data_IF_362615371858
#
_entry.id   IF_362615371858
#
_cell.length_a   1.000
_cell.length_b   1.000
_cell.length_c   1.000
_cell.angle_alpha   90.00
_cell.angle_beta   90.00
_cell.angle_gamma   90.00
#
_symmetry.space_group_name_H-M   'P 1'
#
loop_
_entity.id
_entity.type
_entity.pdbx_description
1 polymer ?
#
# COMPACT_ATOMS: atom_id res chain seq x y z
N UNK A 1 11.43 -10.44 5.97
CA UNK A 1 10.41 -10.67 5.42
C UNK A 1 10.54 -11.36 3.58
N UNK A 2 9.36 -12.18 3.33
CA UNK A 2 9.76 -12.90 2.50
C UNK A 2 8.76 -13.02 1.72
N UNK A 3 8.55 -13.54 0.33
CA UNK A 3 7.56 -13.93 -0.39
C UNK A 3 7.48 -15.32 -0.90
N UNK A 4 6.94 -16.03 -1.24
CA UNK A 4 6.83 -17.16 -2.20
C UNK A 4 6.44 -17.03 -3.37
N UNK A 5 6.94 -17.17 -4.15
CA UNK A 5 6.69 -17.19 -5.84
C UNK A 5 6.16 -17.91 -6.51
N UNK A 6 5.45 -18.02 -7.28
CA UNK A 6 4.64 -18.86 -8.10
C UNK A 6 5.65 -20.47 -8.43
N UNK A 7 7.23 -20.10 -8.72
CA UNK A 7 7.66 -21.21 -8.73
C UNK A 7 8.05 -21.42 -7.66
N UNK A 8 7.70 -21.53 -6.32
CA UNK A 8 7.80 -21.87 -5.31
C UNK A 8 9.46 -21.93 -4.73
N UNK A 9 9.91 -20.98 -5.21
CA UNK A 9 10.78 -19.58 -4.48
C UNK A 9 10.82 -18.73 -3.50
N UNK A 10 11.89 -18.50 -2.49
CA UNK A 10 11.67 -17.98 -1.74
C UNK A 10 12.42 -16.11 -2.23
N UNK A 11 11.94 -15.30 -2.29
CA UNK A 11 12.16 -14.14 -2.22
C UNK A 11 11.96 -12.79 -1.68
N UNK A 12 13.47 -12.80 -1.13
CA UNK A 12 13.29 -11.56 0.04
C UNK A 12 12.36 -10.10 -0.45
N UNK A 13 11.71 -9.95 0.28
CA UNK A 13 11.36 -8.42 0.39
C UNK A 13 11.05 -7.50 1.27
N UNK A 14 11.15 -6.04 0.25
CA UNK A 14 10.98 -5.22 1.70
C UNK A 14 9.42 -4.18 1.87
N UNK A 15 9.40 -4.23 3.35
CA UNK A 15 8.02 -3.25 3.24
C UNK A 15 7.78 -2.70 2.89
N UNK A 16 8.49 -1.80 1.95
CA UNK A 16 7.95 -0.86 1.19
C UNK A 16 7.42 -1.53 -0.37
N UNK A 17 7.86 -2.56 -0.44
CA UNK A 17 7.22 -3.53 -1.90
C UNK A 17 5.86 -3.63 -1.59
N UNK A 18 5.53 -3.55 -0.18
CA UNK A 18 3.88 -3.89 0.11
C UNK A 18 2.74 -3.13 0.95
N UNK A 19 3.43 -1.95 0.76
CA UNK A 19 2.96 -0.99 1.97
C UNK A 19 2.32 -1.51 2.92
N UNK A 20 3.01 -2.25 3.70
CA UNK A 20 3.23 -3.32 4.62
C UNK A 20 3.48 -2.12 5.84
N UNK A 21 2.65 -1.91 6.72
CA UNK A 21 2.69 -1.63 8.59
C UNK A 21 3.71 -2.68 9.79
N UNK A 22 4.07 -3.95 8.67
CA UNK A 22 4.30 -5.09 9.60
C UNK A 22 5.75 -4.81 9.67
N UNK A 23 6.31 -4.97 11.41
CA UNK A 23 7.64 -5.43 11.93
C UNK A 23 8.19 -6.80 11.81
N UNK A 24 7.58 -7.80 11.19
CA UNK A 24 8.16 -9.23 11.70
C UNK A 24 8.96 -9.60 10.48
N UNK A 25 9.83 -9.63 10.75
CA UNK A 25 11.55 -10.22 9.56
C UNK A 25 11.01 -11.66 9.51
N UNK A 26 10.24 -12.34 10.45
CA UNK A 26 10.18 -13.98 10.13
C UNK A 26 8.97 -14.64 9.18
N UNK A 27 8.30 -13.15 8.67
CA UNK A 27 6.91 -13.08 7.86
C UNK A 27 7.49 -13.88 6.61
N UNK A 28 6.48 -14.77 6.15
CA UNK A 28 6.28 -15.36 4.61
C UNK A 28 5.03 -14.81 4.21
N UNK A 29 5.05 -14.18 3.14
CA UNK A 29 3.95 -13.78 2.59
C UNK A 29 3.71 -14.94 0.99
N UNK A 30 2.40 -15.38 0.98
CA UNK A 30 1.72 -16.08 0.07
C UNK A 30 0.92 -15.19 -0.46
N UNK A 31 1.40 -14.33 -1.81
CA UNK A 31 0.54 -13.35 -3.01
C UNK A 31 -0.72 -14.70 -3.76
N UNK A 32 -1.49 -14.10 -4.30
CA UNK A 32 -2.07 -14.46 -5.21
C UNK A 32 -1.37 -15.36 -6.73
N UNK A 33 -1.37 -16.32 -7.08
CA UNK A 33 -0.57 -16.86 -8.49
C UNK A 33 -1.03 -16.22 -9.35
N UNK A 34 -0.50 -16.35 -10.62
CA UNK A 34 -1.33 -15.67 -12.12
C UNK A 34 -2.34 -16.59 -12.00
N UNK A 35 -2.39 -18.00 -11.68
CA UNK A 35 -3.71 -18.63 -11.98
C UNK A 35 -4.92 -18.49 -10.48
N UNK A 36 -4.87 -17.48 -10.36
CA UNK A 36 -5.47 -17.44 -9.02
C UNK A 36 -6.98 -16.11 -9.95
N UNK A 37 -8.14 -16.82 -9.43
CA UNK A 37 -9.45 -15.77 -10.26
C UNK A 37 -9.97 -14.91 -9.72
N UNK A 38 -10.44 -13.96 -10.34
CA UNK A 38 -10.81 -12.67 -9.92
C UNK A 38 -11.66 -12.98 -8.54
N UNK A 39 -11.38 -11.92 -7.87
CA UNK A 39 -12.16 -11.77 -6.65
C UNK A 39 -13.70 -11.33 -6.95
N UNK A 40 -14.26 -11.35 -7.64
CA UNK A 40 -15.39 -11.22 -8.16
C UNK A 40 -16.85 -9.84 -7.67
N UNK A 41 -15.69 -8.44 -7.19
CA UNK A 41 -15.95 -7.66 -6.27
C UNK A 41 -16.32 -6.70 -7.00
N UNK A 42 -16.77 -6.06 -7.08
CA UNK A 42 -17.25 -4.13 -8.29
C UNK A 42 -16.95 -2.97 -7.10
N UNK A 43 -16.09 -3.08 -5.93
CA UNK A 43 -16.20 -1.84 -4.94
C UNK A 43 -16.02 -0.57 -4.89
N UNK A 44 -16.62 0.37 -4.30
CA UNK A 44 -16.95 1.42 -4.73
C UNK A 44 -15.52 2.35 -4.84
N UNK A 45 -14.52 1.55 -4.06
CA UNK A 45 -13.14 2.42 -4.14
C UNK A 45 -12.43 1.30 -4.62
N UNK A 46 -12.74 0.77 -5.13
CA UNK A 46 -11.75 -0.26 -6.22
C UNK A 46 -11.40 0.84 -7.08
N UNK A 47 -9.68 0.56 -6.67
CA UNK A 47 -8.40 1.38 -7.50
C UNK A 47 -8.45 0.40 -8.59
N UNK A 48 -8.57 -0.43 -9.05
CA UNK A 48 -8.22 -0.98 -10.43
C UNK A 48 -9.53 -0.23 -11.55
N UNK A 49 -10.90 0.08 -11.03
CA UNK A 49 -11.66 0.73 -11.85
C UNK A 49 -11.51 1.99 -12.04
N UNK A 50 -11.03 2.79 -11.02
CA UNK A 50 -10.38 4.15 -10.98
C UNK A 50 -8.76 4.43 -11.45
N UNK A 51 -8.51 3.25 -12.31
CA UNK A 51 -6.84 3.63 -13.27
C UNK A 51 -7.31 4.43 -14.39
N UNK A 52 -6.23 5.32 -14.91
CA UNK A 52 -6.15 6.58 -16.36
C UNK A 52 -6.30 5.13 -17.10
N UNK A 53 -7.32 5.72 -17.87
CA UNK A 53 -7.10 4.58 -19.79
C UNK A 53 -5.43 4.45 -19.95
N UNK A 54 -4.87 5.25 -19.90
CA UNK A 54 -3.23 5.47 -20.45
C UNK A 54 -2.27 4.54 -19.16
N UNK A 55 -2.97 4.00 -18.28
CA UNK A 55 -2.15 2.93 -17.41
C UNK A 55 -1.71 2.00 -18.06
N UNK A 56 -0.24 1.69 -18.13
CA UNK A 56 0.05 0.15 -19.04
C UNK A 56 -0.02 -0.37 -18.06
N UNK A 57 0.54 -0.81 -17.43
CA UNK A 57 0.61 -1.47 -15.94
C UNK A 57 -0.83 -1.83 -15.61
N UNK A 58 -1.76 -2.90 -15.77
CA UNK A 58 -2.51 -3.62 -15.10
C UNK A 58 -2.81 -4.16 -14.12
N UNK A 59 -2.61 -3.94 -13.05
CA UNK A 59 -2.78 -4.99 -11.81
C UNK A 59 -4.48 -5.88 -12.30
N UNK A 60 -4.64 -7.26 -12.34
CA UNK A 60 -5.96 -7.62 -11.97
C UNK A 60 -6.69 -7.95 -11.31
N UNK A 61 -7.90 -8.17 -10.78
CA UNK A 61 -9.05 -8.19 -9.62
C UNK A 61 -8.23 -9.59 -9.23
N UNK A 62 -7.12 -10.09 -8.94
CA UNK A 62 -7.27 -11.43 -8.16
C UNK A 62 -7.51 -11.80 -6.86
N UNK A 63 -8.17 -13.03 -6.27
CA UNK A 63 -8.00 -13.22 -4.95
C UNK A 63 -7.30 -14.62 -4.71
N UNK A 64 -6.80 -14.34 -3.14
CA UNK A 64 -5.34 -15.25 -3.30
C UNK A 64 -6.32 -16.68 -2.45
N UNK A 65 -7.62 -16.50 -2.30
CA UNK A 65 -8.01 -18.04 -1.83
C UNK A 65 -9.17 -18.58 -3.27
N UNK A 66 -8.73 -17.34 -4.20
CA UNK A 66 -9.33 -18.19 -5.32
C UNK A 66 -8.50 -18.55 -6.07
N UNK A 67 -7.11 -18.92 -5.68
CA UNK A 67 -6.28 -19.89 -6.25
C UNK A 67 -6.07 -21.02 -5.74
N UNK A 68 -6.39 -22.15 -7.31
CA UNK A 68 -6.34 -23.68 -6.87
C UNK A 68 -4.92 -23.91 -6.29
N UNK A 69 -3.60 -23.50 -6.43
CA UNK A 69 -2.57 -23.97 -5.77
C UNK A 69 -2.51 -23.79 -4.24
N UNK A 70 -3.17 -22.73 -4.01
CA UNK A 70 -2.84 -22.11 -2.38
C UNK A 70 -2.39 -23.32 -1.75
N UNK A 71 -3.55 -23.79 -0.96
CA UNK A 71 -3.22 -25.11 0.04
C UNK A 71 -1.50 -25.82 -0.35
N UNK A 72 -1.24 -25.92 -1.31
CA UNK A 72 -0.03 -26.84 -1.61
C UNK A 72 1.12 -25.73 -1.36
N UNK A 73 0.58 -25.06 -2.17
CA UNK A 73 1.71 -23.92 -1.69
C UNK A 73 2.50 -23.24 0.10
N UNK A 74 1.01 -23.70 0.74
CA UNK A 74 1.21 -23.02 1.94
C UNK A 74 1.94 -24.46 2.82
N UNK A 75 1.56 -25.71 2.41
CA UNK A 75 2.09 -26.80 2.74
C UNK A 75 3.62 -27.01 2.34
N UNK A 76 4.26 -26.79 1.07
CA UNK A 76 5.12 -26.42 0.97
C UNK A 76 6.42 -25.31 1.26
N UNK A 77 5.57 -24.25 1.82
CA UNK A 77 6.35 -23.60 2.61
C UNK A 77 6.47 -23.88 4.00
N UNK A 78 5.01 -24.56 4.47
CA UNK A 78 5.68 -24.90 6.32
C UNK A 78 6.73 -25.81 5.68
N UNK A 79 6.89 -26.78 5.36
CA UNK A 79 7.73 -27.73 5.11
C UNK A 79 9.02 -27.58 5.05
N UNK A 80 9.29 -26.66 4.71
CA UNK A 80 10.82 -26.31 3.57
C UNK A 80 11.16 -24.52 4.61
N UNK A 81 10.16 -24.05 5.06
CA UNK A 81 10.60 -22.60 6.30
C UNK A 81 10.59 -22.58 7.95
N UNK A 82 11.08 -22.03 8.02
CA UNK A 82 10.17 -22.10 9.40
C UNK A 82 10.29 -20.34 9.63
N UNK A 83 8.94 -20.10 8.71
CA UNK A 83 8.82 -18.92 9.09
C UNK A 83 7.11 -18.89 9.23
N UNK A 84 6.86 -17.43 9.95
CA UNK A 84 5.22 -17.64 10.02
C UNK A 84 4.42 -16.84 8.67
N UNK A 85 3.16 -17.97 8.33
CA UNK A 85 2.96 -17.90 6.86
C UNK A 85 1.79 -16.84 7.10
N UNK A 86 1.60 -16.31 5.96
CA UNK A 86 0.29 -15.43 5.56
C UNK A 86 0.17 -15.44 4.44
N UNK A 87 -1.49 -15.34 4.53
CA UNK A 87 -2.36 -15.04 3.23
C UNK A 87 -2.55 -14.15 2.84
N UNK A 88 -2.49 -12.74 1.85
CA UNK A 88 -2.80 -11.44 1.66
C UNK A 88 -3.73 -11.70 0.36
N UNK A 89 -4.28 -9.86 -0.05
CA UNK A 89 -5.13 -9.90 -1.19
C UNK A 89 -6.38 -10.89 -1.16
N UNK A 90 -7.15 -10.73 0.25
CA UNK A 90 -8.49 -11.66 -0.09
C UNK A 90 -9.52 -10.72 0.62
N UNK A 91 -10.44 -10.61 -0.14
CA UNK A 91 -11.71 -10.46 0.26
C UNK A 91 -12.60 -11.11 1.13
N UNK A 92 -12.21 -12.63 1.28
CA UNK A 92 -12.65 -13.38 1.93
C UNK A 92 -14.13 -14.17 0.87
N UNK A 93 -14.63 -13.43 0.16
CA UNK A 93 -16.25 -13.51 -0.49
C UNK A 93 -16.30 -14.50 -1.78
N UNK A 94 -15.30 -15.45 -2.30
CA UNK A 94 -15.09 -16.71 -2.80
C UNK A 94 -14.38 -17.85 -2.30
N UNK A 95 -14.77 -18.84 -2.42
CA UNK A 95 -14.03 -19.91 -1.90
C UNK A 95 -13.77 -20.47 -0.55
N UNK A 96 -14.43 -19.49 0.39
CA UNK A 96 -14.51 -19.12 1.41
C UNK A 96 -15.50 -19.51 2.51
N UNK A 97 -15.41 -21.12 3.11
CA UNK A 97 -16.37 -22.02 4.00
C UNK A 97 -15.53 -22.54 5.22
N UNK A 98 -16.22 -23.49 5.84
CA UNK A 98 -15.83 -24.10 7.17
C UNK A 98 -14.80 -24.82 6.46
N UNK A 99 -15.28 -25.69 5.43
CA UNK A 99 -14.01 -26.58 5.00
C UNK A 99 -12.91 -26.27 4.23
N UNK A 100 -13.09 -24.87 3.32
CA UNK A 100 -11.80 -24.13 3.06
C UNK A 100 -10.93 -23.50 4.39
N UNK A 101 -11.84 -23.26 5.39
CA UNK A 101 -10.74 -22.69 6.53
C UNK A 101 -9.92 -24.11 7.61
N UNK A 102 -10.78 -24.99 7.35
CA UNK A 102 -9.75 -26.14 7.71
C UNK A 102 -8.84 -26.74 7.01
N UNK A 103 -8.92 -26.88 5.58
CA UNK A 103 -8.48 -27.07 4.82
C UNK A 103 -6.69 -26.30 5.02
N UNK A 104 -7.05 -25.16 4.74
CA UNK A 104 -5.48 -23.77 5.28
C UNK A 104 -5.04 -23.88 6.11
N UNK A 105 -5.99 -24.44 7.75
CA UNK A 105 -5.34 -24.64 8.81
C UNK A 105 -4.82 -25.92 8.62
N UNK A 106 -4.86 -26.98 8.37
CA UNK A 106 -4.10 -28.20 7.95
C UNK A 106 -2.93 -28.27 6.77
N UNK A 107 -3.09 -27.08 6.09
CA UNK A 107 -2.21 -27.21 5.28
C UNK A 107 -1.02 -25.88 6.08
N UNK A 108 -0.84 -25.50 6.97
CA UNK A 108 -0.36 -24.87 8.29
C UNK A 108 0.08 -23.79 7.78
N UNK A 109 -1.23 -22.79 7.33
CA UNK A 109 -1.71 -21.57 7.37
C UNK A 109 -1.39 -20.93 8.89
N UNK A 110 -0.68 -19.69 9.22
CA UNK A 110 -0.89 -19.33 10.73
C UNK A 110 -1.38 -17.52 10.75
N UNK A 111 -1.86 -17.15 9.76
CA UNK A 111 -2.15 -15.65 9.20
C UNK A 111 -2.82 -15.39 8.42
N UNK A 112 -4.33 -15.04 8.31
CA UNK A 112 -4.89 -14.24 7.43
C UNK A 112 -5.21 -12.95 7.26
N UNK A 113 -4.82 -12.15 6.12
CA UNK A 113 -5.53 -10.46 6.14
C UNK A 113 -6.31 -10.28 5.18
N UNK A 114 -7.14 -9.96 5.87
CA UNK A 114 -8.74 -9.56 5.20
C UNK A 114 -9.40 -8.53 4.38
N UNK A 115 -9.34 -8.11 3.39
CA UNK A 115 -9.99 -7.11 3.07
C UNK A 115 -11.71 -6.97 3.50
N UNK A 116 -11.78 -6.85 4.91
CA UNK A 116 -13.20 -6.68 5.85
C UNK A 116 -14.01 -5.15 5.70
N UNK A 117 -13.25 -4.50 5.48
CA UNK A 117 -13.59 -2.90 5.60
C UNK A 117 -14.99 -2.88 6.51
N UNK A 118 -15.92 -3.22 7.37
CA UNK A 118 -17.07 -3.52 8.12
C UNK A 118 -17.43 -4.72 8.27
N UNK A 119 -18.10 -4.77 9.46
CA UNK A 119 -18.53 -6.08 10.64
C UNK A 119 -20.34 -5.97 10.18
N UNK A 120 -20.86 -4.89 9.61
CA UNK A 120 -22.42 -4.92 8.84
C UNK A 120 -22.57 -5.37 7.29
N UNK A 121 -22.90 -6.76 7.20
CA UNK A 121 -23.16 -7.54 6.42
C UNK A 121 -23.84 -6.54 5.20
N UNK A 122 -24.74 -6.15 5.29
CA UNK A 122 -26.21 -5.06 4.66
C UNK A 122 -24.81 -3.76 3.95
N UNK A 123 -24.29 -3.06 4.95
CA UNK A 123 -23.08 -1.99 4.29
C UNK A 123 -21.83 -2.84 3.79
N UNK A 124 -21.28 -4.06 4.15
CA UNK A 124 -20.70 -4.65 3.25
C UNK A 124 -20.52 -5.38 1.90
N UNK A 125 -21.82 -5.99 1.76
CA UNK A 125 -22.72 -5.50 0.34
C UNK A 125 -22.66 -4.95 -0.30
N UNK A 126 -22.93 -3.22 -0.22
CA UNK A 126 -23.57 -2.46 -1.16
C UNK A 126 -21.92 -1.98 -1.21
N UNK A 127 -21.06 -1.77 -0.16
CA UNK A 127 -19.56 -1.39 -0.69
C UNK A 127 -18.84 -1.94 -1.38
N UNK A 128 -18.80 -3.54 -1.56
CA UNK A 128 -18.06 -4.28 -2.58
C UNK A 128 -18.88 -4.72 -3.65
N UNK A 129 -20.00 -4.81 -3.16
CA UNK A 129 -20.89 -4.40 -4.66
C UNK A 129 -21.26 -5.97 -5.05
N UNK A 130 -21.29 -6.64 -4.28
CA UNK A 130 -21.24 -8.38 -3.73
C UNK A 130 -21.83 -9.06 -3.02
N UNK A 131 -23.26 -9.83 -3.60
CA UNK A 131 -24.24 -10.32 -2.69
C UNK A 131 -23.19 -11.38 -1.35
N UNK A 132 -22.57 -11.69 -2.01
CA UNK A 132 -21.24 -12.94 -0.80
C UNK A 132 -20.45 -12.16 0.02
N UNK A 133 -20.40 -10.91 -0.23
CA UNK A 133 -19.74 -10.22 0.62
C UNK A 133 -20.41 -10.31 2.18
N UNK A 134 -21.58 -10.67 2.78
CA UNK A 134 -21.66 -10.68 3.73
C UNK A 134 -21.26 -12.36 4.56
N UNK A 135 -21.25 -12.85 3.40
CA UNK A 135 -20.76 -14.47 4.20
C UNK A 135 -19.68 -14.41 5.28
N UNK A 136 -18.32 -13.77 4.65
CA UNK A 136 -17.71 -13.90 5.93
C UNK A 136 -17.66 -13.30 7.48
N UNK A 137 -18.41 -12.55 7.45
CA UNK A 137 -19.08 -12.06 9.23
C UNK A 137 -19.46 -13.33 10.10
N UNK A 138 -20.21 -13.97 9.23
CA UNK A 138 -20.71 -14.85 10.07
C UNK A 138 -19.90 -16.55 10.01
N UNK A 139 -18.93 -16.68 9.04
CA UNK A 139 -17.41 -17.03 9.36
C UNK A 139 -16.31 -16.75 10.37
N UNK A 140 -16.62 -15.72 10.30
CA UNK A 140 -15.46 -14.57 11.85
C UNK A 140 -14.60 -15.60 12.62
N UNK A 141 -16.20 -16.04 13.63
CA UNK A 141 -15.37 -16.98 14.97
C UNK A 141 -14.79 -17.94 14.60
N UNK A 142 -14.66 -18.52 13.11
CA UNK A 142 -14.24 -19.71 12.70
C UNK A 142 -13.00 -19.54 12.43
N UNK A 143 -12.54 -18.40 12.19
CA UNK A 143 -11.35 -17.84 11.56
C UNK A 143 -10.48 -17.36 12.31
N UNK A 144 -11.17 -16.73 13.18
CA UNK A 144 -9.92 -16.24 14.49
C UNK A 144 -9.62 -17.35 15.36
N UNK A 145 -10.51 -18.52 15.83
CA UNK A 145 -10.55 -19.97 15.77
C UNK A 145 -8.84 -20.85 15.61
N UNK A 146 -8.87 -20.66 14.41
CA UNK A 146 -7.78 -21.43 13.36
C UNK A 146 -6.64 -20.14 12.74
N UNK A 147 -7.12 -19.30 13.21
CA UNK A 147 -5.74 -18.25 12.70
C UNK A 147 -5.44 -16.84 13.37
N UNK A 148 -4.46 -16.26 13.14
CA UNK A 148 -4.46 -14.83 13.72
C UNK A 148 -5.23 -14.16 12.54
N UNK A 149 -5.90 -12.64 12.92
CA UNK A 149 -6.77 -12.45 11.59
C UNK A 149 -6.09 -10.85 12.00
N UNK A 150 -6.05 -10.23 10.51
CA UNK A 150 -5.83 -8.96 10.50
C UNK A 150 -6.85 -8.15 9.56
N UNK A 151 -7.66 -7.14 9.87
CA UNK A 151 -8.59 -6.54 9.00
C UNK A 151 -8.46 -5.62 8.57
N UNK A 152 -8.40 -5.27 7.49
CA UNK A 152 -8.28 -4.13 6.49
C UNK A 152 -9.65 -3.40 6.51
N UNK A 153 -9.60 -2.09 6.53
CA UNK A 153 -10.39 -1.70 6.67
C UNK A 153 -10.31 -0.20 5.47
N UNK A 154 -10.46 -0.08 4.50
CA UNK A 154 -11.00 1.29 3.70
C UNK A 154 -11.92 2.28 4.02
N UNK A 155 -11.50 3.17 4.75
CA UNK A 155 -12.43 4.30 5.16
C UNK A 155 -13.05 4.71 4.17
N UNK A 156 -14.24 4.64 3.77
CA UNK A 156 -15.06 4.90 2.46
C UNK A 156 -15.94 5.89 2.99
N UNK A 157 -16.38 7.13 2.87
CA UNK A 157 -17.21 7.95 2.60
C UNK A 157 -18.81 7.83 3.12
N UNK A 158 -19.76 7.85 3.68
CA UNK A 158 -21.19 7.33 3.58
C UNK A 158 -21.19 6.02 3.76
N UNK A 159 -20.39 5.46 4.00
CA UNK A 159 -20.20 3.43 4.37
C UNK A 159 -19.67 3.41 5.99
N UNK A 160 -18.57 3.49 6.37
CA UNK A 160 -17.89 2.86 7.47
C UNK A 160 -17.23 4.12 8.10
N UNK A 161 -17.40 5.45 7.83
CA UNK A 161 -16.30 6.49 9.10
C UNK A 161 -17.71 6.63 10.31
N UNK A 162 -18.71 6.55 10.18
CA UNK A 162 -19.79 7.11 11.53
C UNK A 162 -19.44 5.64 12.22
N UNK A 163 -19.61 4.47 11.40
CA UNK A 163 -19.56 3.39 12.98
C UNK A 163 -18.19 2.55 12.98
N UNK A 164 -16.89 3.63 12.61
CA UNK A 164 -15.79 2.93 13.19
C UNK A 164 -15.81 2.72 14.15
N UNK A 165 -16.07 3.01 15.17
CA UNK A 165 -16.22 2.77 16.43
C UNK A 165 -16.77 1.30 17.22
N UNK A 166 -18.22 1.48 16.70
CA UNK A 166 -18.39 0.12 16.49
C UNK A 166 -17.71 -1.46 15.80
N UNK A 167 -17.12 -0.96 14.88
CA UNK A 167 -16.63 -2.09 13.69
C UNK A 167 -15.32 -2.86 14.68
N UNK A 168 -14.81 -1.85 15.30
CA UNK A 168 -13.60 -1.74 16.17
C UNK A 168 -13.97 -2.71 17.57
N UNK A 169 -15.19 -2.14 18.30
CA UNK A 169 -15.96 -3.05 19.34
C UNK A 169 -16.27 -4.36 19.06
N UNK A 170 -16.43 -4.67 17.85
CA UNK A 170 -17.11 -6.40 17.27
C UNK A 170 -16.25 -6.54 16.87
N UNK A 171 -14.89 -6.21 15.93
CA UNK A 171 -13.85 -7.18 15.83
C UNK A 171 -13.08 -7.78 17.21
N UNK A 172 -13.01 -6.49 17.59
CA UNK A 172 -12.71 -7.26 19.27
C UNK A 172 -13.13 -8.14 19.53
N UNK A 173 -14.69 -8.26 19.69
CA UNK A 173 -15.35 -8.89 20.30
C UNK A 173 -15.56 -10.35 19.75
N UNK A 174 -14.97 -10.40 18.28
CA UNK A 174 -14.67 -11.47 17.46
C UNK A 174 -13.53 -12.09 17.94
N UNK A 175 -12.25 -11.49 18.50
CA UNK A 175 -11.17 -11.52 18.80
C UNK A 175 -10.24 -11.84 17.61
N UNK A 176 -10.17 -10.48 16.33
CA UNK A 176 -9.73 -10.06 15.17
C UNK A 176 -8.11 -9.71 16.56
N UNK A 177 -7.14 -9.67 15.52
CA UNK A 177 -6.09 -9.60 15.96
C UNK A 177 -5.41 -8.02 15.99
N UNK A 178 -5.60 -7.74 14.49
CA UNK A 178 -5.18 -6.42 14.09
C UNK A 178 -6.54 -5.76 13.18
N UNK A 179 -6.75 -4.13 13.36
CA UNK A 179 -7.31 -3.60 12.35
C UNK A 179 -6.43 -2.55 11.86
N UNK A 180 -6.68 -2.52 10.07
CA UNK A 180 -5.68 -1.53 9.49
C UNK A 180 -6.65 -0.74 9.09
N UNK A 181 -6.23 0.62 9.64
CA UNK A 181 -7.58 1.98 9.00
C UNK A 181 -6.70 2.45 7.56
N UNK A 182 -7.34 2.07 6.49
CA UNK A 182 -6.55 3.33 5.20
C UNK A 182 -7.22 4.08 4.72
N UNK A 183 -6.86 4.92 4.36
CA UNK A 183 -8.17 6.26 3.80
C UNK A 183 -8.03 5.86 2.32
N UNK A 184 -9.52 6.00 1.92
CA UNK A 184 -9.65 5.58 0.17
C UNK A 184 -8.27 6.34 -0.34
N UNK A 185 -7.98 5.78 -1.51
CA UNK A 185 -7.27 6.83 -2.38
C UNK A 185 -8.25 6.72 -3.89
N UNK A 186 -8.48 8.39 -3.99
CA UNK A 186 -9.01 8.82 -4.87
C UNK A 186 -8.48 9.26 -6.32
N UNK A 187 -8.66 9.00 -7.35
CA UNK A 187 -8.34 9.41 -8.41
C UNK A 187 -9.55 10.14 -8.96
N UNK A 188 -8.97 10.67 -10.05
CA UNK A 188 -10.49 11.32 -11.14
C UNK A 188 -11.42 10.91 -11.64
N UNK A 189 -10.81 9.70 -11.36
CA UNK A 189 -11.80 8.85 -12.21
C UNK A 189 -12.87 7.85 -11.48
N UNK A 190 -12.54 8.75 -9.80
CA UNK A 190 -13.15 7.44 -8.78
C UNK A 190 -14.76 7.59 -8.50
N UNK A 191 -15.29 6.50 -7.76
CA UNK A 191 -17.13 6.45 -7.76
C UNK A 191 -17.30 7.68 -6.56
N UNK A 192 -16.61 8.01 -5.80
CA UNK A 192 -16.65 8.10 -4.71
C UNK A 192 -15.33 9.47 -4.08
N UNK A 193 -15.58 10.08 -2.93
CA UNK A 193 -14.65 11.26 -2.69
C UNK A 193 -14.09 10.88 -1.58
N UNK A 194 -13.04 11.66 -1.29
CA UNK A 194 -11.52 11.23 -0.65
C UNK A 194 -12.49 12.16 1.00
N UNK A 195 -11.72 11.19 1.58
CA UNK A 195 -12.33 11.80 3.28
C UNK A 195 -11.81 13.38 3.34
N UNK A 196 -12.79 14.04 4.09
CA UNK A 196 -12.14 15.48 4.63
C UNK A 196 -11.90 15.27 5.83
N UNK A 197 -11.13 16.29 6.20
CA UNK A 197 -9.59 16.51 7.33
C UNK A 197 -10.76 16.26 8.30
N UNK A 198 -12.35 16.42 8.63
CA UNK A 198 -12.64 16.67 9.82
C UNK A 198 -13.01 15.25 10.06
N UNK A 199 -13.64 14.33 8.87
CA UNK A 199 -13.35 12.63 8.99
C UNK A 199 -11.98 12.22 9.36
N UNK A 200 -11.27 12.69 9.23
CA UNK A 200 -9.97 12.13 9.12
C UNK A 200 -9.39 11.89 10.46
N UNK A 201 -9.72 13.28 11.09
CA UNK A 201 -9.77 13.27 12.81
C UNK A 201 -10.50 12.67 13.49
N UNK A 202 -11.85 12.71 13.07
CA UNK A 202 -13.03 11.88 13.82
C UNK A 202 -12.51 10.42 13.97
N UNK A 203 -11.64 9.81 13.07
CA UNK A 203 -11.65 8.72 13.02
C UNK A 203 -10.13 8.51 13.58
N UNK A 204 -9.14 9.42 13.98
CA UNK A 204 -8.33 9.89 14.81
C UNK A 204 -8.49 9.60 15.78
N UNK A 205 -9.52 10.32 16.52
CA UNK A 205 -9.61 9.95 17.67
C UNK A 205 -10.65 9.52 18.36
N UNK A 206 -11.25 8.71 18.12
CA UNK A 206 -12.18 7.21 17.82
C UNK A 206 -11.09 5.90 18.17
N UNK A 207 -10.26 5.97 17.46
CA UNK A 207 -8.96 5.08 17.34
C UNK A 207 -8.19 5.26 18.57
N UNK A 208 -7.76 6.59 18.97
CA UNK A 208 -7.12 7.06 20.37
C UNK A 208 -8.15 6.60 21.81
N UNK A 209 -9.54 6.94 21.87
CA UNK A 209 -10.32 6.60 22.64
C UNK A 209 -10.35 5.30 22.85
N UNK A 210 -10.42 4.41 21.36
CA UNK A 210 -10.92 2.55 21.47
C UNK A 210 -9.37 1.87 21.99
N UNK A 211 -8.25 2.32 21.52
CA UNK A 211 -7.49 1.65 21.81
C UNK A 211 -6.64 1.65 23.33
N UNK A 212 -7.34 2.49 24.54
CA UNK A 212 -7.32 2.43 25.51
C UNK A 212 -7.89 0.83 25.92
N UNK A 213 -9.30 0.58 25.85
CA UNK A 213 -10.14 -0.39 26.19
C UNK A 213 -10.18 -1.79 25.18
N UNK A 214 -9.29 -1.90 24.17
CA UNK A 214 -9.59 -2.79 22.94
C UNK A 214 -8.06 -3.66 23.66
N UNK A 215 -8.12 -5.39 23.26
CA UNK A 215 -7.30 -6.15 22.89
C UNK A 215 -7.05 -6.17 21.53
N UNK A 216 -7.79 -5.78 20.67
CA UNK A 216 -7.36 -5.79 19.09
C UNK A 216 -6.37 -4.21 18.92
N UNK A 217 -5.32 -4.72 18.16
CA UNK A 217 -4.42 -3.88 17.65
C UNK A 217 -4.80 -3.06 16.54
N UNK A 218 -5.02 -1.91 16.78
CA UNK A 218 -5.50 -0.88 15.49
C UNK A 218 -4.13 -0.02 15.24
N UNK A 219 -3.99 0.03 13.89
CA UNK A 219 -3.23 0.88 12.74
C UNK A 219 -3.59 1.77 12.13
N UNK A 220 -2.92 2.85 12.24
CA UNK A 220 -3.43 4.02 11.48
C UNK A 220 -1.87 3.96 10.43
N UNK A 221 -1.73 3.47 9.47
CA UNK A 221 -0.69 3.92 8.44
C UNK A 221 -0.28 5.05 8.37
N UNK A 222 1.18 5.32 8.02
CA UNK A 222 1.68 6.85 7.68
C UNK A 222 1.23 7.88 6.45
N UNK A 223 0.85 6.85 5.41
CA UNK A 223 -0.45 7.95 4.74
C UNK A 223 -1.59 8.32 5.15
N UNK A 224 -2.21 7.72 6.78
CA UNK A 224 -3.25 8.28 7.17
C UNK A 224 -2.60 9.82 7.89
N UNK A 225 -1.90 9.44 8.36
CA UNK A 225 -0.88 10.84 9.33
C UNK A 225 -0.60 11.79 7.96
N UNK A 226 -0.10 11.32 7.00
CA UNK A 226 0.45 12.33 5.84
C UNK A 226 -0.31 13.18 5.14
N UNK A 227 -2.02 12.81 5.13
CA UNK A 227 -3.35 13.33 4.80
C UNK A 227 -3.67 14.50 6.29
N UNK A 228 -3.48 14.40 7.01
CA UNK A 228 -3.53 15.14 8.57
C UNK A 228 -2.23 16.39 8.33
N UNK A 229 -1.40 16.11 7.94
CA UNK A 229 0.39 16.72 7.83
C UNK A 229 0.75 16.31 9.37
N UNK A 230 0.46 15.04 9.72
CA UNK A 230 1.31 14.79 11.25
C UNK A 230 2.58 13.88 10.83
N UNK A 231 2.72 13.35 9.64
CA UNK A 231 3.38 12.57 9.37
C UNK A 231 4.86 12.86 9.70
N UNK A 232 5.69 12.10 10.33
CA UNK A 232 7.00 12.69 10.63
C UNK A 232 8.20 11.32 10.36
N UNK A 233 9.46 11.27 9.32
CA UNK A 233 9.91 10.33 9.32
C UNK A 233 10.95 10.39 10.49
N UNK A 234 11.42 9.58 11.51
CA UNK A 234 12.16 9.69 12.51
C UNK A 234 13.69 9.60 12.37
N UNK A 235 14.07 10.61 11.59
CA UNK A 235 15.31 10.81 11.27
C UNK A 235 15.80 12.74 11.51
N UNK A 236 16.67 12.56 11.88
CA UNK A 236 17.28 14.14 11.71
C UNK A 236 17.88 14.78 10.42
N UNK A 237 18.35 16.29 10.78
CA UNK A 237 18.21 16.40 8.77
C UNK A 237 19.64 16.40 8.76
N UNK A 238 19.60 15.94 7.34
CA UNK A 238 20.73 15.60 6.94
C UNK A 238 21.63 17.14 6.83
N UNK A 239 22.97 17.18 7.06
CA UNK A 239 24.03 18.14 7.03
C UNK A 239 24.49 17.71 5.56
N UNK A 240 23.88 17.86 4.47
CA UNK A 240 25.01 17.81 3.18
C UNK A 240 24.55 18.93 2.43
N UNK A 241 26.12 19.46 1.78
CA UNK A 241 26.22 20.37 0.79
C UNK A 241 25.66 19.86 -0.33
N UNK A 242 25.09 20.40 -0.92
CA UNK A 242 24.39 20.30 -2.77
C UNK A 242 25.77 20.60 -3.50
N UNK A 243 26.54 19.74 -4.29
CA UNK A 243 27.37 20.32 -4.80
C UNK A 243 27.58 18.50 -6.10
N UNK A 244 27.06 18.92 -8.35
CA UNK A 244 26.33 20.35 -8.32
C UNK A 244 25.00 20.34 -8.01
N UNK A 245 24.58 21.34 -8.60
CA UNK A 245 23.16 21.42 -8.47
C UNK A 245 22.08 20.78 -8.05
N UNK A 246 21.50 20.26 -7.46
CA UNK A 246 20.69 18.90 -6.79
C UNK A 246 19.32 19.27 -6.65
N UNK A 247 18.53 18.36 -7.06
CA UNK A 247 17.05 18.13 -6.41
C UNK A 247 16.69 16.98 -6.54
N UNK A 248 15.64 17.16 -5.47
CA UNK A 248 14.89 15.77 -4.74
C UNK A 248 13.75 15.87 -5.40
N UNK A 249 13.06 14.90 -6.06
CA UNK A 249 11.97 14.68 -6.07
C UNK A 249 11.07 13.90 -5.48
N UNK A 250 10.22 14.02 -5.08
CA UNK A 250 8.91 13.51 -3.85
C UNK A 250 7.18 13.65 -4.25
N UNK A 251 6.39 13.00 -4.24
CA UNK A 251 5.09 13.60 -3.90
C UNK A 251 4.84 14.29 -3.08
N UNK A 252 3.16 14.88 -2.95
CA UNK A 252 3.20 15.58 -1.94
C UNK A 252 3.02 15.18 -0.32
N UNK A 253 2.30 13.79 -0.01
CA UNK A 253 2.74 13.66 0.72
C UNK A 253 4.00 13.38 1.94
N UNK A 254 4.70 13.40 0.80
CA UNK A 254 6.13 13.34 1.37
C UNK A 254 7.33 14.74 1.45
N UNK A 255 6.61 15.46 0.83
CA UNK A 255 7.29 16.83 0.25
C UNK A 255 7.87 17.47 1.57
N UNK A 256 7.03 17.78 2.58
CA UNK A 256 7.12 18.62 4.01
C UNK A 256 8.55 17.65 4.55
N UNK A 257 8.47 16.79 4.72
CA UNK A 257 9.42 15.64 5.74
C UNK A 257 10.92 15.67 4.85
N UNK A 258 10.89 15.83 3.66
CA UNK A 258 12.30 15.65 3.08
C UNK A 258 12.60 16.83 2.79
N UNK A 259 11.82 18.14 2.73
CA UNK A 259 12.02 19.41 3.08
C UNK A 259 12.98 19.46 4.45
N UNK A 260 12.45 18.98 5.49
CA UNK A 260 13.21 18.79 6.85
C UNK A 260 14.13 18.05 6.94
N UNK A 261 14.30 17.41 6.25
CA UNK A 261 15.28 16.15 6.30
C UNK A 261 16.55 16.80 5.37
N UNK A 262 16.07 17.28 4.30
CA UNK A 262 17.25 18.24 3.26
C UNK A 262 17.11 19.60 2.82
N UNK A 263 17.46 20.65 4.37
CA UNK A 263 17.45 21.83 4.57
C UNK A 263 17.93 22.77 3.31
N UNK A 264 19.04 21.84 2.73
CA UNK A 264 20.13 22.68 2.11
C UNK A 264 19.51 22.62 0.39
N UNK A 265 19.44 21.36 -0.01
CA UNK A 265 19.17 20.80 -1.00
C UNK A 265 17.58 21.20 -1.54
N UNK A 266 17.46 21.63 -2.72
CA UNK A 266 16.46 21.87 -3.62
C UNK A 266 15.38 20.15 -3.58
N UNK A 267 14.15 20.49 -2.50
CA UNK A 267 13.36 19.30 -2.93
C UNK A 267 12.22 19.96 -3.88
N UNK A 268 11.74 18.87 -4.42
CA UNK A 268 10.88 19.30 -5.55
C UNK A 268 9.58 18.78 -5.60
N UNK A 269 8.15 18.74 -4.98
CA UNK A 269 7.17 18.07 -4.93
C UNK A 269 6.40 18.04 -6.40
N UNK A 270 6.66 17.13 -7.08
CA UNK A 270 5.51 16.48 -8.03
C UNK A 270 4.32 16.07 -7.61
N UNK A 271 3.31 17.04 -7.95
CA UNK A 271 1.80 16.58 -7.91
C UNK A 271 1.72 15.54 -8.42
N UNK A 272 0.65 14.46 -8.79
CA UNK A 272 0.36 13.58 -9.06
C UNK A 272 -0.77 13.90 -10.12
N UNK A 273 -0.44 14.44 -11.13
CA UNK A 273 -1.44 14.74 -12.40
C UNK A 273 -2.26 13.72 -13.05
N UNK A 274 -1.07 12.62 -13.28
CA UNK A 274 -1.87 11.26 -13.92
C UNK A 274 -2.93 10.59 -13.11
N UNK A 275 -2.66 10.58 -12.21
CA UNK A 275 -4.23 10.25 -11.66
C UNK A 275 -5.40 10.70 -10.68
N UNK A 276 -4.48 12.32 -10.40
CA UNK A 276 -4.94 13.43 -10.17
C UNK A 276 -6.19 12.78 -8.76
N UNK A 277 -6.86 13.67 -8.08
CA UNK A 277 -7.64 13.46 -7.31
C UNK A 277 -6.86 13.55 -5.74
N UNK A 278 -6.81 13.10 -4.97
CA UNK A 278 -6.09 12.47 -3.53
C UNK A 278 -4.85 12.06 -3.38
N UNK A 279 -4.66 11.81 -4.53
CA UNK A 279 -2.46 10.62 -4.89
C UNK A 279 -1.93 11.47 -4.94
N UNK A 280 -0.82 11.13 -3.64
CA UNK A 280 0.07 12.02 -3.40
C UNK A 280 1.10 11.11 -3.03
N UNK A 281 1.42 10.23 -2.75
CA UNK A 281 2.22 9.21 -2.21
C UNK A 281 3.08 8.95 -3.80
N UNK A 282 4.52 9.04 -3.74
CA UNK A 282 5.99 8.98 -4.35
C UNK A 282 5.85 8.13 -5.21
N UNK A 283 5.22 6.86 -4.33
CA UNK A 283 5.01 5.26 -5.02
C UNK A 283 4.25 5.22 -6.37
N UNK A 284 3.62 6.22 -6.38
CA UNK A 284 1.86 6.28 -7.23
C UNK A 284 2.92 7.95 -8.55
N UNK A 285 3.50 8.23 -8.59
CA UNK A 285 4.93 9.10 -9.71
C UNK A 285 4.53 8.23 -10.79
N UNK A 286 4.47 9.24 -11.86
CA UNK A 286 4.90 8.79 -13.24
C UNK A 286 5.74 9.58 -14.13
N UNK A 287 6.08 9.21 -15.10
CA UNK A 287 6.91 10.03 -15.95
C UNK A 287 6.43 11.31 -16.10
N UNK A 288 5.28 11.25 -16.52
CA UNK A 288 4.71 12.43 -16.82
C UNK A 288 4.65 13.45 -15.56
N UNK A 289 4.27 13.08 -14.30
CA UNK A 289 3.97 13.82 -13.36
C UNK A 289 5.66 14.38 -13.14
N UNK A 290 6.84 13.75 -13.10
CA UNK A 290 8.09 14.07 -13.15
C UNK A 290 8.60 14.70 -14.16
N UNK A 291 8.05 14.43 -15.22
CA UNK A 291 9.11 15.44 -16.23
C UNK A 291 8.17 16.71 -16.49
N UNK A 292 6.89 17.28 -15.73
CA UNK A 292 6.20 18.44 -16.15
C UNK A 292 6.85 19.00 -14.85
N UNK A 293 7.65 18.54 -13.84
CA UNK A 293 8.49 19.64 -13.36
C UNK A 293 9.71 19.58 -13.74
N UNK A 294 10.37 18.81 -14.09
CA UNK A 294 11.90 18.65 -14.72
C UNK A 294 11.73 20.10 -16.04
N UNK A 295 10.88 19.97 -16.41
CA UNK A 295 10.27 21.30 -17.45
C UNK A 295 10.68 22.60 -16.98
N UNK A 296 10.13 22.60 -15.64
CA UNK A 296 10.61 24.09 -15.13
C UNK A 296 11.85 24.50 -14.42
N UNK A 297 12.69 23.09 -14.27
CA UNK A 297 14.72 23.43 -13.70
C UNK A 297 15.15 24.11 -14.94
N UNK A 298 16.37 24.89 -14.55
CA UNK A 298 17.39 25.09 -15.34
C UNK A 298 17.85 23.89 -16.13
N UNK A 299 18.08 24.52 -17.28
CA UNK A 299 19.31 23.63 -18.27
C UNK A 299 20.80 23.87 -17.50
N UNK A 300 21.78 23.18 -17.21
CA UNK A 300 22.56 22.98 -16.76
C UNK A 300 24.43 22.36 -17.40
N UNK A 301 24.94 22.39 -17.45
CA UNK A 301 26.50 21.42 -18.07
C UNK A 301 26.23 20.11 -17.22
N UNK A 302 25.96 20.33 -15.65
CA UNK A 302 26.52 19.21 -14.87
C UNK A 302 25.08 19.33 -13.44
N UNK A 303 24.49 18.55 -13.36
CA UNK A 303 23.11 18.72 -12.11
C UNK A 303 22.89 16.97 -11.87
N UNK A 304 22.19 17.15 -10.58
CA UNK A 304 21.89 15.60 -10.09
C UNK A 304 20.54 15.66 -9.87
N UNK A 305 19.75 14.29 -9.88
CA UNK A 305 18.31 15.06 -9.80
C UNK A 305 17.61 13.43 -9.53
N UNK A 306 17.35 13.42 -7.85
CA UNK A 306 17.19 11.97 -7.06
C UNK A 306 15.50 11.85 -7.16
N UNK A 307 15.45 10.63 -7.90
CA UNK A 307 13.96 10.20 -8.06
C UNK A 307 13.79 9.31 -6.91
N UNK A 308 12.18 8.86 -6.26
CA UNK A 308 11.54 7.89 -5.97
C UNK A 308 12.05 6.70 -6.14
N UNK A 309 12.96 5.80 -5.87
CA UNK A 309 12.73 4.29 -6.00
C UNK A 309 11.57 3.19 -6.73
N UNK A 310 10.89 3.77 -5.28
CA UNK A 310 9.46 3.22 -5.26
C UNK A 310 8.51 3.90 -6.62
N UNK A 311 8.31 4.50 -7.22
CA UNK A 311 7.36 5.21 -8.43
C UNK A 311 7.98 3.77 -9.43
N UNK A 312 9.09 2.98 -9.49
CA UNK A 312 9.12 2.05 -10.55
C UNK A 312 8.53 0.87 -10.10
N UNK A 313 8.18 -0.13 -11.15
CA UNK A 313 7.12 -1.26 -10.86
C UNK A 313 8.27 -1.90 -11.74
N UNK A 314 9.40 -2.73 -11.45
CA UNK A 314 10.15 -3.43 -11.92
C UNK A 314 11.22 -2.36 -12.63
N UNK A 315 11.00 -2.51 -14.27
CA UNK A 315 12.09 -1.17 -15.10
C UNK A 315 11.10 -0.19 -15.37
N UNK A 316 9.83 -0.16 -14.98
CA UNK A 316 8.62 1.11 -15.84
C UNK A 316 8.52 2.10 -14.93
N UNK A 317 7.58 3.01 -15.29
CA UNK A 317 6.69 3.49 -14.59
C UNK A 317 5.57 2.84 -14.60
N UNK A 318 4.55 3.39 -13.96
CA UNK A 318 2.92 3.05 -14.37
C UNK A 318 2.22 3.45 -15.66
N UNK A 319 3.17 4.88 -16.26
CA UNK A 319 2.48 5.33 -17.57
C UNK A 319 3.30 4.86 -18.38
N UNK A 320 4.21 3.77 -18.47
CA UNK A 320 5.05 2.93 -19.46
C UNK A 320 6.15 3.41 -19.56
N UNK A 321 6.78 4.44 -19.09
CA UNK A 321 8.16 5.01 -19.47
C UNK A 321 9.22 3.91 -18.45
N UNK A 322 9.95 3.50 -19.60
CA UNK A 322 11.29 2.55 -19.20
C UNK A 322 12.10 3.69 -18.38
N UNK A 323 13.04 3.20 -17.25
CA UNK A 323 13.58 4.04 -16.29
C UNK A 323 14.81 4.72 -16.73
N UNK A 324 15.33 3.57 -17.86
CA UNK A 324 16.63 4.17 -18.95
C UNK A 324 15.98 5.22 -19.95
N UNK A 325 14.97 5.58 -20.58
CA UNK A 325 14.70 6.26 -21.92
C UNK A 325 14.24 7.35 -20.72
N UNK A 326 13.76 7.31 -19.45
CA UNK A 326 12.98 8.94 -18.46
C UNK A 326 14.31 9.53 -18.20
N UNK A 327 15.75 8.37 -17.61
CA UNK A 327 17.05 8.85 -17.17
C UNK A 327 17.89 9.49 -18.57
N UNK A 328 18.33 9.16 -19.58
CA UNK A 328 18.22 9.42 -20.92
C UNK A 328 17.53 11.24 -21.16
N UNK A 329 16.37 11.04 -21.77
CA UNK A 329 15.49 11.99 -21.42
C UNK A 329 15.98 13.18 -20.86
N UNK A 330 15.76 13.56 -19.23
CA UNK A 330 16.60 14.28 -18.39
C UNK A 330 17.34 14.48 -18.70
N UNK A 331 18.40 14.14 -18.92
CA UNK A 331 19.82 14.16 -19.15
C UNK A 331 20.40 14.99 -20.26
N UNK A 332 19.66 14.57 -20.91
CA UNK A 332 19.51 15.20 -22.83
C UNK A 332 19.40 16.40 -22.60
N UNK A 333 18.24 16.97 -22.31
CA UNK A 333 17.39 18.25 -22.37
C UNK A 333 17.88 18.71 -21.11
N UNK A 334 18.15 18.96 -20.08
CA UNK A 334 18.45 19.52 -19.12
C UNK A 334 19.61 19.34 -18.40
N UNK A 335 20.82 18.03 -18.94
CA UNK A 335 21.83 18.06 -18.08
C UNK A 335 22.00 17.55 -16.69
N UNK A 336 20.78 16.79 -16.18
CA UNK A 336 20.99 16.22 -14.58
C UNK A 336 21.31 14.80 -15.07
N UNK A 337 21.89 14.51 -14.25
CA UNK A 337 22.59 12.64 -14.49
C UNK A 337 20.98 12.26 -12.92
N UNK A 338 20.54 11.10 -13.17
CA UNK A 338 19.29 10.83 -12.75
C UNK A 338 19.64 9.49 -12.00
N UNK A 339 19.57 9.63 -10.80
CA UNK A 339 19.40 8.37 -9.33
C UNK A 339 18.24 8.26 -9.05
N UNK A 340 18.38 7.28 -8.42
CA UNK A 340 17.04 7.05 -7.51
C UNK A 340 17.61 6.28 -6.04
N UNK A 341 16.86 6.96 -4.89
CA UNK A 341 16.75 6.33 -3.75
C UNK A 341 15.27 5.66 -3.13
N UNK A 342 15.59 5.01 -2.12
CA UNK A 342 14.67 3.68 -1.69
C UNK A 342 14.25 4.58 -0.35
N UNK A 343 15.04 4.82 0.24
CA UNK A 343 14.98 5.69 1.63
C UNK A 343 15.58 7.04 1.87
N UNK A 344 15.52 7.68 2.93
CA UNK A 344 16.03 9.11 2.86
C UNK A 344 17.94 8.89 3.44
N UNK A 345 18.01 7.66 3.99
CA UNK A 345 18.90 7.75 4.72
C UNK A 345 20.35 7.38 3.19
N UNK A 346 19.95 6.75 2.11
CA UNK A 346 20.35 6.72 0.96
C UNK A 346 21.23 7.50 0.23
N UNK A 347 20.24 9.19 0.41
CA UNK A 347 20.42 10.41 -0.20
C UNK A 347 21.78 10.58 0.15
N UNK A 348 22.98 11.05 0.98
CA UNK A 348 23.48 11.50 1.33
C UNK A 348 24.81 10.59 0.92
N UNK A 349 24.73 9.27 1.00
CA UNK A 349 26.10 8.35 0.00
C UNK A 349 25.78 8.69 -1.57
N UNK A 350 24.41 8.64 -2.22
CA UNK A 350 24.41 9.16 -3.24
C UNK A 350 25.00 10.29 -3.78
N UNK A 351 24.78 11.29 -2.72
CA UNK A 351 25.97 12.80 -3.63
C UNK A 351 26.98 12.76 -2.86
N UNK A 352 27.47 11.81 -2.25
CA UNK A 352 28.71 11.51 -2.28
C UNK A 352 29.45 10.91 -3.21
N UNK A 353 29.22 10.64 -4.45
CA UNK A 353 29.53 10.36 -5.71
C UNK A 353 29.79 11.61 -6.82
N UNK A 354 29.23 12.54 -6.21
CA UNK A 354 28.98 13.95 -7.13
C UNK A 354 30.31 15.23 -6.50
#
# INVERSE_FOLDING_TARGET
MYELTEDYKLRKITKYELDMVDEREDLLIIPPSSKAGSCGNDCVFCYLIQNPPQMIYRVSKHDTLNDPDLENRIAYARKHYDLWIRVTDTSANVRFDEKRIESLHSSGLDEIQISLHTTKKEVRIKLMKNRNAGKVIDLLPKVVENFRVIADIILTPGYNISDIGEILDELDGFGVHEARLFPIGVTRYSRTRALTREELLFVKNVVLEKQKELSLKVVIPPIFQALLGEFKIPLEPFDVEPSPLTYIFTGELAYPELKRLFPKINVVMAKNEFFGGNIGTAGLLTAYDVLREVEKLPEVELGVLLLPEVMFYGDSTLDGWRREELFNKILVEKGYIVETALEPQEIPKILERF
#
